data_IF_163009313291
#
_entry.id   IF_163009313291
#
_cell.length_a   1.000
_cell.length_b   1.000
_cell.length_c   1.000
_cell.angle_alpha   90.00
_cell.angle_beta   90.00
_cell.angle_gamma   90.00
#
_symmetry.space_group_name_H-M   'P 1'
#
loop_
_entity.id
_entity.type
_entity.pdbx_description
1 polymer ?
#
# COMPACT_ATOMS: atom_id res chain seq x y z
N UNK A 1 0.42 9.66 -3.16
CA UNK A 1 -0.94 9.56 -2.82
C UNK A 1 -0.98 10.30 -1.55
N UNK A 2 -0.61 10.37 -0.44
CA UNK A 2 -0.95 10.70 0.99
C UNK A 2 -1.84 10.11 1.62
N UNK A 3 -1.96 10.06 3.19
CA UNK A 3 -3.16 9.52 3.84
C UNK A 3 -4.63 9.74 3.28
N UNK A 4 -5.18 11.13 2.58
CA UNK A 4 -6.49 11.00 2.50
C UNK A 4 -6.53 10.50 0.94
N UNK A 5 -6.07 10.04 0.55
CA UNK A 5 -5.75 9.59 -1.28
C UNK A 5 -6.44 7.39 -0.71
N UNK A 6 -6.02 7.29 0.41
CA UNK A 6 -6.07 6.19 0.69
C UNK A 6 -7.30 5.54 1.50
N UNK A 7 -8.96 5.13 0.69
CA UNK A 7 -9.70 4.34 1.35
C UNK A 7 -9.71 3.52 1.96
N UNK A 8 -9.28 2.60 1.62
CA UNK A 8 -9.12 1.29 2.99
C UNK A 8 -7.66 0.75 2.46
N UNK A 9 -7.25 0.27 3.67
CA UNK A 9 -6.14 -0.66 4.05
C UNK A 9 -6.12 -2.01 3.98
N UNK A 10 -6.36 -2.97 3.31
CA UNK A 10 -6.28 -4.31 4.30
C UNK A 10 -4.84 -5.20 4.00
N UNK A 11 -4.48 -6.21 4.86
CA UNK A 11 -3.47 -7.03 4.14
C UNK A 11 -3.79 -8.26 5.01
N UNK A 12 -3.05 -9.13 4.37
CA UNK A 12 -2.81 -10.21 4.33
C UNK A 12 -1.38 -11.14 4.24
N UNK A 13 -0.82 -12.08 4.92
CA UNK A 13 0.48 -12.21 5.43
C UNK A 13 1.46 -11.69 4.26
N UNK A 14 1.38 -11.91 2.97
CA UNK A 14 2.10 -11.42 2.05
C UNK A 14 1.64 -10.12 1.09
N UNK A 15 0.56 -9.95 1.26
CA UNK A 15 -0.11 -8.82 0.47
C UNK A 15 -0.74 -7.65 1.11
N UNK A 16 -0.63 -6.38 0.56
CA UNK A 16 -1.29 -5.41 1.12
C UNK A 16 -2.42 -4.89 -0.03
N UNK A 17 -3.48 -5.00 0.11
CA UNK A 17 -4.77 -4.25 -0.69
C UNK A 17 -4.94 -3.22 -0.12
N UNK A 18 -4.93 -1.52 -1.13
CA UNK A 18 -5.33 -0.74 -0.76
C UNK A 18 -6.86 -0.58 -1.90
N UNK A 19 -7.20 0.23 -1.15
CA UNK A 19 -8.57 0.98 -2.29
C UNK A 19 -8.01 2.56 -1.88
N UNK A 20 -8.16 3.20 -3.02
CA UNK A 20 -7.11 4.50 -3.02
C UNK A 20 -8.68 5.34 -3.98
N UNK A 21 -8.66 6.80 -3.58
CA UNK A 21 -9.59 7.45 -4.36
C UNK A 21 -9.17 8.29 -5.99
N UNK A 22 -7.75 8.17 -6.26
CA UNK A 22 -6.98 8.55 -7.27
C UNK A 22 -5.56 7.84 -7.35
N UNK A 23 -5.84 6.88 -8.34
CA UNK A 23 -4.56 6.02 -9.20
C UNK A 23 -3.69 6.96 -9.57
N UNK A 24 -3.66 8.10 -10.33
CA UNK A 24 -2.81 9.07 -10.82
C UNK A 24 -1.72 10.05 -9.78
N UNK A 25 -2.54 10.02 -8.78
CA UNK A 25 -1.52 10.26 -7.00
C UNK A 25 -0.36 9.31 -6.90
N UNK A 26 -0.82 7.81 -7.26
CA UNK A 26 0.17 6.66 -6.76
C UNK A 26 1.55 6.96 -6.96
N UNK A 27 2.49 6.69 -6.49
CA UNK A 27 3.97 6.29 -6.73
C UNK A 27 4.48 4.99 -6.57
N UNK A 28 4.33 4.34 -7.63
CA UNK A 28 5.13 3.08 -7.82
C UNK A 28 6.02 2.75 -6.95
N UNK A 29 7.19 3.68 -7.47
CA UNK A 29 8.39 3.59 -7.17
C UNK A 29 8.77 3.97 -5.97
N UNK A 30 8.06 5.10 -4.91
CA UNK A 30 7.94 4.76 -3.62
C UNK A 30 7.28 3.24 -2.96
N UNK A 31 6.45 2.99 -3.43
CA UNK A 31 5.75 1.52 -3.26
C UNK A 31 6.99 0.37 -3.55
N UNK A 32 7.45 0.60 -4.29
CA UNK A 32 9.03 -0.13 -4.36
C UNK A 32 10.22 -0.15 -3.81
N UNK A 33 10.08 0.86 -3.31
CA UNK A 33 11.40 1.53 -2.48
C UNK A 33 11.40 1.36 -0.96
N UNK A 34 9.51 1.12 -0.67
CA UNK A 34 8.89 0.82 0.85
C UNK A 34 8.97 -0.56 0.86
N UNK A 35 9.89 -1.92 -0.03
CA UNK A 35 9.87 -3.08 -0.01
C UNK A 35 8.65 -3.75 -0.86
N UNK A 36 7.50 -3.13 -1.45
CA UNK A 36 6.74 -3.64 -2.47
C UNK A 36 7.74 -4.50 -3.18
N UNK A 37 7.62 -5.82 -3.96
CA UNK A 37 7.87 -6.66 -4.92
C UNK A 37 7.56 -6.23 -6.19
N UNK A 38 6.09 -6.52 -5.91
CA UNK A 38 4.95 -6.28 -7.04
C UNK A 38 4.00 -5.15 -6.65
N UNK A 39 3.58 -4.20 -7.28
CA UNK A 39 1.74 -3.33 -7.56
C UNK A 39 1.25 -3.94 -8.76
N UNK A 40 0.14 -4.23 -8.18
CA UNK A 40 -0.85 -4.90 -9.04
C UNK A 40 -1.87 -4.40 -9.16
N UNK A 41 -2.56 -2.98 -10.33
CA UNK A 41 -3.54 -2.60 -10.44
C UNK A 41 -4.50 -3.84 -10.64
N UNK A 42 -5.83 -3.74 -9.69
CA UNK A 42 -6.83 -4.73 -10.10
C UNK A 42 -8.06 -3.74 -10.66
N UNK A 43 -8.72 -2.77 -9.84
CA UNK A 43 -8.92 -1.97 -11.05
C UNK A 43 -8.52 -0.36 -10.86
N UNK A 44 -10.10 0.67 -11.10
CA UNK A 44 -9.79 2.00 -11.39
C UNK A 44 -9.23 2.85 -10.09
N UNK A 45 -9.78 1.76 -8.94
CA UNK A 45 -9.57 2.30 -7.71
C UNK A 45 -9.06 1.61 -6.34
N UNK A 46 -8.07 0.12 -7.22
CA UNK A 46 -8.21 -0.64 -6.23
C UNK A 46 -6.60 -1.34 -6.37
N UNK A 47 -5.43 -1.03 -5.35
CA UNK A 47 -4.48 -1.64 -6.06
C UNK A 47 -3.89 -3.03 -4.88
N UNK A 48 -3.16 -3.92 -5.32
CA UNK A 48 -2.63 -5.06 -4.53
C UNK A 48 -0.86 -4.84 -4.58
N UNK A 49 0.21 -4.69 -3.41
CA UNK A 49 1.23 -4.46 -3.27
C UNK A 49 1.44 -5.71 -2.59
N UNK A 50 2.20 -6.71 -3.24
CA UNK A 50 3.01 -7.23 -3.15
C UNK A 50 4.67 -7.59 -2.41
N UNK A 51 4.65 -7.50 -1.37
CA UNK A 51 5.69 -7.21 -0.37
C UNK A 51 6.50 -8.43 -0.31
N UNK A 52 5.98 -10.00 0.07
CA UNK A 52 6.90 -10.84 0.72
C UNK A 52 7.01 -11.04 1.64
N UNK A 53 8.13 -11.96 2.45
CA UNK A 53 8.21 -11.63 3.75
C UNK A 53 8.82 -10.88 4.83
N UNK A 54 8.63 -9.48 3.84
CA UNK A 54 8.84 -8.14 4.70
C UNK A 54 7.65 -6.92 4.92
N UNK A 55 5.97 -8.09 4.82
CA UNK A 55 5.23 -7.40 5.24
C UNK A 55 4.55 -6.57 6.27
N UNK A 56 5.22 -7.20 7.35
CA UNK A 56 4.98 -6.73 9.12
C UNK A 56 5.55 -5.12 9.07
N UNK A 57 7.17 -5.01 8.14
CA UNK A 57 8.25 -3.95 8.46
C UNK A 57 7.03 -2.68 7.78
N UNK A 58 6.41 -3.05 6.05
CA UNK A 58 5.81 -1.98 5.55
C UNK A 58 4.88 -1.57 6.20
N UNK A 59 3.79 -2.59 7.22
CA UNK A 59 2.50 -1.72 7.45
C UNK A 59 2.92 -1.40 8.73
N UNK A 60 4.01 -1.59 9.09
CA UNK A 60 4.47 -0.51 10.88
C UNK A 60 4.61 0.89 10.13
N UNK A 61 5.34 0.63 9.33
CA UNK A 61 5.63 2.25 8.53
C UNK A 61 4.44 3.11 8.32
N UNK A 62 3.65 2.27 7.22
CA UNK A 62 1.78 2.50 7.19
C UNK A 62 1.61 3.34 8.19
N UNK A 63 1.22 1.99 9.53
CA UNK A 63 0.59 2.40 10.65
C UNK A 63 0.78 3.62 11.33
N UNK A 64 2.31 3.51 11.45
CA UNK A 64 3.13 4.95 11.95
C UNK A 64 2.92 6.85 10.77
N UNK A 65 2.47 6.25 9.80
CA UNK A 65 2.66 7.72 9.05
C UNK A 65 0.89 7.81 9.25
N UNK A 66 0.07 6.61 9.38
CA UNK A 66 -1.47 6.88 9.62
C UNK A 66 -2.12 7.33 11.13
N UNK A 67 -0.90 7.38 12.06
CA UNK A 67 -0.80 7.77 13.48
C UNK A 67 -2.02 6.97 13.98
N UNK A 68 -1.77 5.59 13.87
CA UNK A 68 -2.09 4.42 14.38
C UNK A 68 -1.62 3.45 15.79
N UNK A 69 -0.78 4.08 16.21
CA UNK A 69 0.03 3.62 17.60
C UNK A 69 0.92 5.10 18.07
#
# INVERSE_FOLDING_TARGET
GGKENIKSLDNCVTRLRLTIADMGLIDEAAIKRAGGIAVVKLDQNTLQVIIGTKVIALRRDMDNYMGIY
#
